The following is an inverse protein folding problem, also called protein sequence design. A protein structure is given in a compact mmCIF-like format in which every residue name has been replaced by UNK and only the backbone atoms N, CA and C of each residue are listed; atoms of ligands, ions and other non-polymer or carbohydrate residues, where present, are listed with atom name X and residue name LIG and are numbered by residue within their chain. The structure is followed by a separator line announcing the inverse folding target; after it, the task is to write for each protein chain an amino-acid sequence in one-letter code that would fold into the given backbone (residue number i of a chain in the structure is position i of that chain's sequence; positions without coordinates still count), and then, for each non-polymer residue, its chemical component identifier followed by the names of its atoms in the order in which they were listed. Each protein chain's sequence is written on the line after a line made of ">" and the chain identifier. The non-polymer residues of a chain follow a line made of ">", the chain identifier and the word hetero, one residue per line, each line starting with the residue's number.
data_IF_831671986762
#
_entry.id   IF_831671986762
#
_cell.length_a   1.000
_cell.length_b   1.000
_cell.length_c   1.000
_cell.angle_alpha   90.00
_cell.angle_beta   90.00
_cell.angle_gamma   90.00
#
_symmetry.space_group_name_H-M   'P 1'
#
loop_
_entity.id
_entity.type
_entity.pdbx_description
1 polymer ?
#
# COMPACT_ATOMS: atom_id res chain seq x y z
N UNK A 1 10.68 -28.12 -14.39
CA UNK A 1 11.51 -27.93 -15.96
C UNK A 1 12.68 -27.09 -15.08
N UNK A 2 13.55 -27.51 -13.95
CA UNK A 2 14.37 -26.57 -13.89
C UNK A 2 15.69 -27.14 -14.76
N UNK A 3 16.09 -28.17 -14.92
CA UNK A 3 17.08 -28.12 -15.65
C UNK A 3 17.18 -27.68 -17.21
N UNK A 4 16.00 -28.14 -17.58
CA UNK A 4 15.76 -27.22 -19.19
C UNK A 4 16.44 -25.39 -18.65
N UNK A 5 15.52 -24.89 -18.13
CA UNK A 5 16.13 -23.64 -17.73
C UNK A 5 17.55 -23.36 -16.99
N UNK A 6 17.97 -24.46 -16.67
CA UNK A 6 19.57 -23.87 -16.56
C UNK A 6 20.28 -23.89 -17.85
N UNK A 7 19.87 -25.30 -18.56
CA UNK A 7 20.05 -25.40 -19.59
C UNK A 7 20.05 -24.26 -20.66
N UNK A 8 18.85 -23.71 -20.77
CA UNK A 8 18.77 -22.87 -21.89
C UNK A 8 19.31 -21.47 -21.23
N UNK A 9 19.34 -21.46 -20.11
CA UNK A 9 20.58 -19.93 -19.44
C UNK A 9 21.48 -20.47 -19.68
N UNK A 10 22.32 -21.05 -19.57
CA UNK A 10 23.74 -21.62 -20.11
C UNK A 10 23.92 -20.87 -21.35
N UNK A 11 23.09 -21.29 -22.36
CA UNK A 11 23.29 -21.53 -24.03
C UNK A 11 23.11 -19.53 -23.79
N UNK A 12 22.23 -19.19 -23.45
CA UNK A 12 22.06 -18.05 -23.28
C UNK A 12 23.28 -17.09 -22.97
N UNK A 13 24.00 -17.51 -22.05
CA UNK A 13 24.92 -16.80 -21.17
C UNK A 13 26.25 -17.29 -22.74
N UNK A 14 26.59 -18.55 -22.96
CA UNK A 14 27.84 -18.81 -23.05
C UNK A 14 27.95 -18.07 -24.64
N UNK A 15 26.42 -18.16 -25.38
CA UNK A 15 26.18 -18.18 -27.32
C UNK A 15 26.27 -16.95 -27.26
N UNK A 16 24.88 -16.64 -26.65
CA UNK A 16 24.53 -14.73 -26.95
C UNK A 16 24.98 -13.43 -25.38
N UNK A 17 25.69 -14.38 -24.94
CA UNK A 17 26.37 -13.32 -23.85
C UNK A 17 25.68 -12.62 -23.11
N UNK A 18 24.06 -12.95 -23.19
CA UNK A 18 22.49 -12.32 -22.53
C UNK A 18 22.79 -12.67 -21.14
N UNK A 19 23.78 -12.88 -20.11
CA UNK A 19 23.91 -13.41 -18.70
C UNK A 19 22.66 -12.31 -18.12
N UNK A 20 22.70 -11.35 -18.47
CA UNK A 20 21.82 -10.64 -17.34
C UNK A 20 20.31 -10.55 -17.89
N UNK A 21 19.57 -10.58 -19.05
CA UNK A 21 18.23 -11.10 -19.26
C UNK A 21 18.54 -12.49 -19.13
N UNK A 22 18.91 -13.27 -19.19
CA UNK A 22 19.01 -14.85 -19.07
C UNK A 22 18.08 -15.04 -17.89
N UNK A 23 18.16 -14.78 -17.03
CA UNK A 23 17.85 -15.01 -15.74
C UNK A 23 15.85 -15.31 -15.45
N UNK A 24 15.56 -14.48 -16.42
CA UNK A 24 14.45 -14.47 -16.62
C UNK A 24 13.62 -15.57 -16.67
N UNK A 25 14.32 -16.18 -17.55
CA UNK A 25 14.48 -17.94 -17.77
C UNK A 25 13.63 -18.82 -16.34
N UNK A 26 14.37 -18.66 -15.50
CA UNK A 26 14.04 -18.98 -14.31
C UNK A 26 12.57 -18.99 -13.65
N UNK A 27 12.19 -17.95 -13.66
CA UNK A 27 10.61 -17.39 -13.97
C UNK A 27 9.47 -18.48 -14.42
N UNK A 28 10.12 -19.41 -14.96
CA UNK A 28 9.33 -20.36 -15.77
C UNK A 28 9.15 -21.56 -15.08
N UNK A 29 9.95 -21.66 -14.33
CA UNK A 29 9.99 -22.85 -13.30
C UNK A 29 8.78 -22.68 -12.62
N UNK A 30 8.35 -21.53 -11.52
CA UNK A 30 7.20 -21.61 -10.90
C UNK A 30 6.31 -21.32 -11.81
N UNK A 31 6.07 -20.56 -13.05
CA UNK A 31 5.11 -19.98 -14.06
C UNK A 31 4.49 -21.38 -14.65
N UNK A 32 5.06 -22.42 -15.11
CA UNK A 32 4.85 -23.37 -16.09
C UNK A 32 4.52 -24.55 -14.60
N UNK A 33 4.69 -24.63 -13.32
CA UNK A 33 4.09 -25.95 -12.60
C UNK A 33 2.55 -24.87 -11.91
N UNK A 34 2.59 -23.54 -11.86
CA UNK A 34 1.05 -22.88 -11.90
C UNK A 34 0.40 -23.11 -13.06
N UNK A 35 0.62 -22.82 -14.25
CA UNK A 35 -0.44 -23.32 -15.51
C UNK A 35 -0.39 -24.39 -15.54
N UNK A 36 0.40 -25.56 -14.91
CA UNK A 36 0.29 -27.31 -14.69
C UNK A 36 -1.06 -27.39 -14.15
N UNK A 37 -0.91 -26.92 -12.76
CA UNK A 37 -1.66 -27.46 -11.17
C UNK A 37 -2.67 -27.21 -11.14
N UNK A 38 -3.10 -25.69 -11.48
CA UNK A 38 -4.05 -24.40 -11.19
C UNK A 38 -5.39 -24.52 -12.00
N UNK A 39 -6.32 -23.99 -11.31
CA UNK A 39 -7.18 -23.49 -12.82
C UNK A 39 -7.01 -22.55 -13.78
N UNK A 40 -7.56 -21.80 -14.49
CA UNK A 40 -7.45 -20.50 -15.37
C UNK A 40 -7.66 -19.47 -14.77
N UNK A 41 -8.83 -19.35 -13.58
CA UNK A 41 -8.79 -18.25 -12.93
C UNK A 41 -8.01 -18.05 -12.12
N UNK A 42 -7.64 -18.77 -11.18
CA UNK A 42 -6.20 -19.09 -10.60
C UNK A 42 -5.40 -19.17 -10.74
N UNK A 43 -4.95 -19.44 -11.96
CA UNK A 43 -3.54 -19.09 -12.82
C UNK A 43 -3.37 -17.74 -12.85
N UNK A 44 -4.55 -17.14 -13.53
CA UNK A 44 -3.87 -15.47 -14.18
C UNK A 44 -3.44 -14.96 -12.58
N UNK A 45 -4.51 -14.93 -11.48
CA UNK A 45 -3.89 -14.07 -10.43
C UNK A 45 -2.57 -14.59 -10.19
N UNK A 46 -2.21 -16.09 -9.49
CA UNK A 46 -1.02 -16.67 -9.52
C UNK A 46 0.39 -16.38 -10.21
N UNK A 47 0.16 -15.99 -11.57
CA UNK A 47 0.86 -15.40 -12.71
C UNK A 47 1.51 -14.09 -13.01
N UNK A 48 -0.06 -13.43 -12.39
CA UNK A 48 0.51 -11.63 -12.42
C UNK A 48 1.53 -11.88 -11.86
N UNK A 49 2.19 -11.48 -10.66
CA UNK A 49 3.95 -11.42 -10.04
C UNK A 49 4.81 -11.35 -11.36
N UNK A 50 4.70 -13.00 -11.88
CA UNK A 50 5.56 -13.34 -13.26
C UNK A 50 5.64 -12.22 -14.23
N UNK A 51 4.27 -12.07 -14.81
CA UNK A 51 4.00 -11.23 -15.45
C UNK A 51 4.40 -9.63 -15.17
N UNK A 52 4.11 -9.00 -13.97
CA UNK A 52 4.68 -8.16 -14.06
C UNK A 52 6.09 -7.88 -14.15
N UNK A 53 6.54 -8.53 -13.42
CA UNK A 53 8.38 -8.38 -13.55
C UNK A 53 8.47 -8.90 -14.67
N UNK A 54 8.62 -9.46 -16.18
CA UNK A 54 8.69 -9.67 -17.38
C UNK A 54 8.34 -7.97 -18.22
N UNK A 55 7.27 -7.97 -17.97
CA UNK A 55 6.63 -6.46 -18.49
C UNK A 55 7.45 -5.56 -17.97
N UNK A 56 7.75 -5.19 -16.40
CA UNK A 56 8.59 -4.20 -16.26
C UNK A 56 10.28 -4.41 -16.93
N UNK A 57 10.75 -5.49 -16.77
CA UNK A 57 11.94 -5.74 -16.92
C UNK A 57 12.25 -5.35 -19.35
N UNK A 58 11.12 -5.32 -19.88
CA UNK A 58 11.28 -5.16 -21.18
C UNK A 58 10.56 -3.53 -21.00
N UNK A 59 9.97 -3.23 -20.49
CA UNK A 59 9.77 -1.52 -20.01
C UNK A 59 11.18 -0.66 -19.35
N UNK A 60 11.71 -1.30 -18.66
CA UNK A 60 13.02 -0.87 -18.37
C UNK A 60 14.59 -1.38 -19.46
N UNK A 61 14.68 -2.36 -19.95
CA UNK A 61 15.65 -2.85 -20.70
C UNK A 61 15.89 -2.10 -22.41
N UNK A 62 14.25 -2.20 -22.78
CA UNK A 62 13.86 -1.67 -24.34
C UNK A 62 13.89 -0.43 -24.77
N UNK A 63 12.71 0.11 -23.18
CA UNK A 63 12.64 1.54 -23.78
C UNK A 63 12.85 2.53 -22.70
N UNK A 64 13.59 1.98 -21.47
CA UNK A 64 13.78 3.15 -20.47
C UNK A 64 13.25 3.66 -19.89
N UNK A 65 11.78 2.70 -19.23
CA UNK A 65 10.76 3.52 -18.93
C UNK A 65 10.83 2.77 -17.12
N UNK A 66 12.19 3.24 -16.78
CA UNK A 66 11.86 2.50 -15.00
C UNK A 66 10.97 4.01 -14.38
N UNK A 67 10.88 4.29 -14.13
CA UNK A 67 9.80 5.48 -13.94
C UNK A 67 8.78 6.24 -15.29
N UNK A 68 7.37 5.76 -15.09
CA UNK A 68 6.98 5.46 -14.52
C UNK A 68 6.45 3.48 -14.62
N UNK A 69 7.76 3.33 -15.29
CA UNK A 69 7.03 1.28 -15.85
C UNK A 69 6.65 0.55 -14.64
N UNK A 70 7.33 0.63 -13.20
CA UNK A 70 7.14 0.32 -12.11
C UNK A 70 5.00 0.14 -12.27
N UNK A 71 4.39 0.59 -12.71
CA UNK A 71 2.77 0.72 -12.55
C UNK A 71 2.65 -1.11 -13.31
N UNK A 72 3.15 -1.19 -13.48
CA UNK A 72 2.70 -2.73 -14.40
C UNK A 72 2.88 -3.46 -13.29
N UNK A 73 3.22 -3.54 -11.70
CA UNK A 73 2.87 -4.21 -10.89
C UNK A 73 1.58 -4.25 -10.52
N UNK A 74 0.70 -2.79 -10.24
CA UNK A 74 -0.60 -2.61 -9.84
C UNK A 74 -1.71 -3.84 -10.66
N UNK A 75 -1.09 -3.95 -11.52
CA UNK A 75 -1.89 -5.43 -12.31
C UNK A 75 -1.35 -6.56 -11.37
N UNK A 76 -0.84 -6.88 -10.62
CA UNK A 76 -0.88 -7.97 -9.56
C UNK A 76 -2.51 -7.87 -8.59
N UNK A 77 -2.40 -6.72 -7.69
CA UNK A 77 -3.53 -6.82 -6.80
C UNK A 77 -5.30 -6.36 -7.84
N UNK A 78 -5.02 -5.79 -8.84
CA UNK A 78 -6.39 -5.74 -9.73
C UNK A 78 -6.29 -7.30 -10.20
N UNK A 79 -5.72 -8.01 -10.84
CA UNK A 79 -6.33 -9.18 -11.32
C UNK A 79 -6.72 -9.81 -10.35
N UNK A 80 -6.42 -9.95 -9.42
CA UNK A 80 -7.15 -10.51 -8.38
C UNK A 80 -8.39 -10.07 -7.86
N UNK A 81 -8.71 -8.69 -7.77
CA UNK A 81 -10.18 -8.28 -7.64
C UNK A 81 -11.04 -8.19 -8.85
N UNK A 82 -10.51 -8.23 -10.19
CA UNK A 82 -11.01 -8.42 -11.13
C UNK A 82 -11.55 -9.90 -11.63
N UNK A 83 -10.94 -10.61 -10.73
CA UNK A 83 -11.28 -12.19 -11.02
C UNK A 83 -12.25 -12.24 -10.15
N UNK A 84 -11.76 -11.89 -8.74
CA UNK A 84 -12.32 -12.41 -7.21
C UNK A 84 -13.67 -11.61 -6.60
N UNK A 85 -13.92 -10.69 -6.90
CA UNK A 85 -15.23 -9.73 -6.82
C UNK A 85 -16.08 -9.54 -7.81
N UNK A 86 -17.01 -9.34 -6.65
CA UNK A 86 -18.37 -8.86 -7.82
C UNK A 86 -18.31 -7.79 -8.26
N UNK A 87 -19.18 -7.90 -9.70
CA UNK A 87 -19.15 -6.80 -10.34
C UNK A 87 -19.06 -5.27 -9.71
N UNK A 88 -20.24 -5.78 -9.04
CA UNK A 88 -21.09 -4.31 -8.35
C UNK A 88 -19.75 -3.70 -7.50
N UNK A 89 -19.11 -4.70 -6.51
CA UNK A 89 -17.74 -4.10 -5.70
C UNK A 89 -16.80 -3.60 -6.55
N UNK A 90 -16.39 -4.51 -7.45
CA UNK A 90 -15.13 -4.30 -8.48
C UNK A 90 -14.63 -2.97 -8.22
N UNK A 91 -15.76 -2.28 -9.14
CA UNK A 91 -15.04 -0.59 -9.67
C UNK A 91 -14.42 0.37 -8.40
N UNK A 92 -15.57 -0.11 -6.53
CA UNK A 92 -14.77 0.58 -6.11
C UNK A 92 -13.47 0.01 -5.30
N UNK A 93 -13.58 -0.81 -5.70
CA UNK A 93 -12.31 -2.03 -5.10
C UNK A 93 -10.86 -1.80 -6.25
N UNK A 94 -11.33 -1.30 -7.21
CA UNK A 94 -9.98 -1.15 -8.22
C UNK A 94 -9.87 0.36 -8.64
N UNK A 95 -10.74 1.01 -8.10
CA UNK A 95 -10.72 3.00 -8.12
C UNK A 95 -9.15 3.43 -7.56
N UNK A 96 -8.64 2.69 -6.67
CA UNK A 96 -7.50 3.34 -5.77
C UNK A 96 -6.03 2.68 -6.81
N UNK A 97 -6.34 1.91 -7.32
CA UNK A 97 -5.17 1.62 -8.60
C UNK A 97 -5.29 2.60 -9.91
N UNK A 98 -6.58 2.66 -10.67
CA UNK A 98 -6.89 3.49 -11.21
C UNK A 98 -6.90 4.99 -10.91
N UNK A 99 -6.67 5.36 -9.97
CA UNK A 99 -6.44 6.78 -9.57
C UNK A 99 -4.87 7.07 -9.24
N UNK A 100 -4.59 5.78 -8.89
CA UNK A 100 -3.03 5.82 -8.85
C UNK A 100 -1.95 5.76 -10.25
N UNK A 101 -2.51 5.57 -11.15
CA UNK A 101 -2.16 5.30 -12.43
C UNK A 101 -2.72 6.44 -13.26
N UNK A 102 -3.56 7.11 -13.10
CA UNK A 102 -3.84 8.12 -13.75
C UNK A 102 -3.12 9.54 -12.97
N UNK A 103 -2.84 9.64 -11.58
CA UNK A 103 -2.54 10.07 -10.87
C UNK A 103 -0.86 10.31 -11.22
N UNK A 104 -0.11 9.29 -11.65
CA UNK A 104 1.57 9.45 -11.99
C UNK A 104 1.36 9.99 -13.14
N UNK A 105 0.42 9.55 -14.38
CA UNK A 105 0.59 9.92 -15.47
C UNK A 105 -0.20 11.66 -15.57
N UNK A 106 -0.67 11.97 -15.06
CA UNK A 106 -0.72 13.41 -14.65
C UNK A 106 0.39 14.33 -13.79
N UNK A 107 0.78 13.62 -13.35
CA UNK A 107 2.44 13.66 -12.76
C UNK A 107 3.66 14.38 -13.08
N UNK A 108 3.86 12.81 -14.13
CA UNK A 108 5.08 12.80 -15.10
C UNK A 108 5.29 12.90 -16.63
N UNK A 109 3.49 13.60 -16.86
CA UNK A 109 3.31 13.27 -18.57
C UNK A 109 3.20 15.57 -18.50
N UNK A 110 2.24 15.74 -17.39
CA UNK A 110 1.71 16.84 -17.37
C UNK A 110 2.16 18.28 -16.14
N UNK A 111 3.17 17.21 -15.42
CA UNK A 111 3.34 18.37 -14.06
C UNK A 111 2.32 18.73 -13.28
N UNK A 112 1.23 17.82 -13.37
CA UNK A 112 -0.14 18.56 -12.67
C UNK A 112 -0.03 17.71 -11.43
N UNK A 113 0.31 17.54 -10.26
CA UNK A 113 1.25 17.51 -9.35
C UNK A 113 -0.16 17.27 -8.18
N UNK A 114 -0.47 18.97 -7.56
CA UNK A 114 -1.21 19.52 -6.97
C UNK A 114 -2.54 19.35 -7.49
N UNK A 115 -3.03 20.16 -8.34
CA UNK A 115 -4.19 19.62 -9.23
C UNK A 115 -4.68 17.90 -9.54
N UNK A 116 -3.58 17.18 -9.92
CA UNK A 116 -3.74 15.41 -10.09
C UNK A 116 -4.21 14.42 -8.91
N UNK A 117 -4.14 15.33 -7.46
CA UNK A 117 -4.65 14.24 -6.66
C UNK A 117 -5.91 14.52 -6.22
N UNK A 118 -6.76 15.30 -7.02
CA UNK A 118 -8.02 15.14 -6.98
C UNK A 118 -8.65 14.19 -7.63
N UNK A 119 -7.99 13.33 -8.35
CA UNK A 119 -8.48 11.97 -8.98
C UNK A 119 -8.65 11.12 -7.87
N UNK A 120 -8.13 11.19 -6.77
CA UNK A 120 -8.36 9.96 -5.96
C UNK A 120 -9.59 10.47 -5.36
N UNK A 121 -10.33 11.17 -5.06
CA UNK A 121 -11.86 11.49 -4.81
C UNK A 121 -12.58 10.66 -5.56
N UNK A 122 -12.30 10.03 -6.74
CA UNK A 122 -13.24 8.93 -7.18
C UNK A 122 -13.45 7.81 -6.44
N UNK A 123 -12.58 7.64 -5.56
CA UNK A 123 -12.80 6.65 -5.06
C UNK A 123 -14.00 6.60 -3.67
N UNK A 124 -13.99 7.68 -3.12
CA UNK A 124 -15.38 7.93 -2.23
C UNK A 124 -16.57 8.23 -3.02
N UNK A 125 -16.68 9.42 -4.02
CA UNK A 125 -17.58 9.51 -4.94
C UNK A 125 -18.30 8.07 -5.48
N UNK A 126 -17.15 6.97 -6.31
CA UNK A 126 -17.95 5.57 -6.72
C UNK A 126 -18.21 4.85 -5.91
N UNK A 127 -17.90 4.78 -4.49
CA UNK A 127 -18.35 4.25 -3.31
C UNK A 127 -19.93 4.77 -2.87
N UNK A 128 -19.80 6.14 -2.64
CA UNK A 128 -21.19 6.67 -2.56
C UNK A 128 -22.41 6.44 -3.69
N UNK A 129 -22.31 6.31 -4.75
CA UNK A 129 -23.28 5.60 -5.66
C UNK A 129 -23.37 4.94 -5.53
N UNK A 130 -23.12 3.76 -4.63
CA UNK A 130 -23.57 2.85 -4.45
C UNK A 130 -24.88 2.70 -3.08
N UNK A 131 -24.97 3.56 -2.35
CA UNK A 131 -25.63 3.87 -1.26
C UNK A 131 -27.48 3.83 -1.65
N UNK A 132 -28.36 3.26 -1.05
CA UNK A 132 -29.73 3.09 -1.45
C UNK A 132 -30.39 4.42 -1.80
N UNK A 133 -30.40 5.45 -0.47
CA UNK A 133 -30.92 6.74 -0.50
C UNK A 133 -30.36 7.96 -1.49
N UNK A 134 -31.06 7.64 -2.83
CA UNK A 134 -31.00 9.04 -3.72
C UNK A 134 -30.34 10.05 -3.34
N UNK A 135 -31.10 10.80 -2.45
CA UNK A 135 -30.66 11.73 -1.62
C UNK A 135 -29.42 12.36 -1.53
N UNK A 136 -29.03 11.23 -0.90
CA UNK A 136 -27.77 11.18 0.08
C UNK A 136 -26.40 10.64 -0.66
N UNK A 137 -26.60 10.16 -1.72
CA UNK A 137 -25.87 10.27 -2.82
C UNK A 137 -25.52 11.91 -3.48
N UNK A 138 -26.76 12.07 -3.90
CA UNK A 138 -27.13 13.38 -4.69
C UNK A 138 -26.28 14.75 -3.79
N UNK A 139 -26.32 14.63 -2.33
CA UNK A 139 -26.09 15.23 -1.42
C UNK A 139 -24.51 15.49 -1.30
N UNK A 140 -24.08 14.19 -1.11
CA UNK A 140 -22.22 13.92 -1.30
C UNK A 140 -21.84 14.25 -2.40
N UNK A 141 -22.65 14.01 -4.20
CA UNK A 141 -21.85 14.11 -5.00
C UNK A 141 -21.57 15.77 -5.34
N UNK A 142 -22.69 16.43 -4.87
CA UNK A 142 -22.84 18.20 -4.85
C UNK A 142 -21.44 18.76 -4.11
N UNK A 143 -21.47 18.11 -3.04
CA UNK A 143 -20.46 18.37 -2.19
C UNK A 143 -18.79 18.40 -2.80
N UNK A 144 -18.71 17.32 -2.92
CA UNK A 144 -17.64 16.64 -3.86
C UNK A 144 -17.00 17.46 -4.81
N UNK A 145 -18.34 17.87 -5.55
CA UNK A 145 -17.95 18.98 -6.99
C UNK A 145 -17.76 20.25 -6.21
N UNK A 146 -18.27 20.32 -5.46
CA UNK A 146 -18.59 22.10 -4.96
C UNK A 146 -16.96 22.13 -4.22
N UNK A 147 -16.52 21.19 -3.32
CA UNK A 147 -15.43 21.05 -2.48
C UNK A 147 -13.96 21.03 -3.74
N UNK A 148 -14.39 20.18 -4.47
CA UNK A 148 -12.91 20.33 -5.85
C UNK A 148 -13.26 21.68 -6.65
N UNK A 149 -14.36 22.15 -6.97
CA UNK A 149 -14.24 23.34 -7.57
C UNK A 149 -13.72 24.75 -6.62
N UNK A 150 -14.06 24.89 -5.64
CA UNK A 150 -13.33 25.40 -4.19
C UNK A 150 -12.00 25.21 -4.50
N UNK A 151 -11.29 23.97 -4.11
CA UNK A 151 -9.54 23.68 -4.48
C UNK A 151 -9.38 24.52 -5.83
N UNK A 152 -9.53 24.35 -6.52
CA UNK A 152 -8.97 24.52 -8.20
C UNK A 152 -9.36 26.41 -8.03
N UNK A 153 -10.23 26.80 -7.61
CA UNK A 153 -10.71 27.91 -7.81
C UNK A 153 -9.32 28.98 -6.75
N UNK A 154 -9.31 28.52 -5.70
CA UNK A 154 -8.46 28.79 -4.27
C UNK A 154 -7.09 28.82 -4.88
N UNK A 155 -7.00 27.63 -5.41
CA UNK A 155 -5.47 27.26 -5.96
C UNK A 155 -4.71 28.35 -7.59
N UNK A 156 -5.75 28.36 -8.06
CA UNK A 156 -5.25 28.75 -9.79
C UNK A 156 -5.36 30.56 -9.44
N UNK A 157 -6.36 30.85 -8.73
CA UNK A 157 -7.10 32.43 -8.65
C UNK A 157 -6.03 32.60 -7.51
N UNK A 158 -6.29 32.21 -6.75
CA UNK A 158 -5.13 33.06 -4.97
C UNK A 158 -3.84 32.60 -4.92
N UNK A 159 -3.56 31.47 -5.49
CA UNK A 159 -2.42 31.07 -5.44
C UNK A 159 -2.34 30.60 -3.67
N UNK A 160 -3.98 30.02 -3.57
CA UNK A 160 -3.62 29.54 -2.14
C UNK A 160 -4.64 28.19 -1.59
N UNK A 161 -3.25 27.14 -2.01
CA UNK A 161 -3.86 25.69 -2.15
C UNK A 161 -4.16 25.08 -0.83
N UNK A 162 -3.91 25.62 0.35
CA UNK A 162 -3.73 25.20 1.62
C UNK A 162 -5.26 25.63 2.20
N UNK A 163 -5.64 26.89 1.73
CA UNK A 163 -7.39 27.21 2.12
C UNK A 163 -7.90 26.36 1.55
N UNK A 164 -7.57 26.20 0.05
CA UNK A 164 -8.29 25.52 -0.96
C UNK A 164 -9.10 23.86 -0.24
N UNK A 165 -8.39 23.54 0.11
CA UNK A 165 -7.78 22.15 1.20
C UNK A 165 -9.03 22.01 1.95
N UNK A 166 -9.32 22.92 2.48
CA UNK A 166 -10.51 23.15 3.26
C UNK A 166 -11.53 22.77 2.79
N UNK A 167 -11.89 23.27 1.74
CA UNK A 167 -13.34 23.01 1.05
C UNK A 167 -13.73 21.14 1.08
N UNK A 168 -12.50 20.80 1.30
CA UNK A 168 -13.10 18.84 1.74
C UNK A 168 -13.27 19.01 3.18
N UNK A 169 -13.50 19.81 4.27
CA UNK A 169 -14.54 19.37 4.64
C UNK A 169 -15.77 19.29 4.57
N UNK A 170 -16.23 20.21 3.42
CA UNK A 170 -17.69 20.18 3.63
C UNK A 170 -18.67 19.00 3.06
N UNK A 171 -17.77 17.95 2.01
CA UNK A 171 -18.31 16.31 2.17
C UNK A 171 -17.76 15.76 3.31
N UNK A 172 -17.32 16.15 4.25
CA UNK A 172 -17.52 15.60 5.49
C UNK A 172 -18.36 15.83 6.13
N UNK A 173 -18.49 17.33 6.84
CA UNK A 173 -19.91 17.63 7.02
C UNK A 173 -21.14 17.22 6.71
N UNK A 174 -20.77 17.01 5.78
CA UNK A 174 -22.53 16.34 4.78
C UNK A 174 -22.17 14.85 5.63
N UNK A 175 -21.25 14.27 5.50
CA UNK A 175 -21.73 13.10 6.31
C UNK A 175 -21.69 12.63 7.59
N UNK A 176 -21.65 13.86 8.13
CA UNK A 176 -21.75 13.88 9.75
C UNK A 176 -23.00 14.00 9.67
N UNK A 177 -23.75 15.12 8.59
CA UNK A 177 -25.27 15.34 8.77
C UNK A 177 -26.18 14.24 8.48
N UNK A 178 -25.75 13.57 7.71
CA UNK A 178 -26.57 12.57 7.37
C UNK A 178 -26.31 11.32 8.14
N UNK A 179 -25.61 11.52 9.25
CA UNK A 179 -25.32 10.14 10.09
C UNK A 179 -25.03 8.82 9.93
N UNK A 180 -24.06 9.11 8.55
CA UNK A 180 -23.10 8.07 8.09
C UNK A 180 -22.12 8.30 9.09
N UNK A 181 -21.57 9.31 9.46
CA UNK A 181 -19.88 9.27 10.31
C UNK A 181 -20.93 9.21 11.92
N UNK A 182 -20.98 8.12 12.05
CA UNK A 182 -21.12 7.59 14.21
C UNK A 182 -19.79 7.86 15.00
N UNK A 183 -19.64 8.86 15.45
CA UNK A 183 -18.83 8.57 17.04
C UNK A 183 -19.41 7.73 17.92
N UNK A 184 -18.78 6.63 17.54
CA UNK A 184 -19.36 5.44 19.05
C UNK A 184 -18.47 5.59 19.80
N UNK A 185 -18.51 6.33 21.07
CA UNK A 185 -17.86 6.27 22.16
C UNK A 185 -18.43 5.20 23.35
N UNK A 186 -19.27 4.29 22.55
CA UNK A 186 -20.16 3.24 23.52
C UNK A 186 -19.53 1.79 23.06
N UNK A 187 -18.07 2.24 21.93
CA UNK A 187 -16.89 1.04 22.06
C UNK A 187 -16.18 0.96 22.94
N UNK A 188 -16.06 2.17 24.03
CA UNK A 188 -15.72 2.00 25.32
C UNK A 188 -16.24 0.73 26.37
N UNK A 189 -17.19 0.66 26.16
CA UNK A 189 -17.91 -0.34 27.33
C UNK A 189 -18.03 -1.56 26.65
N UNK A 190 -17.45 -2.12 27.30
CA UNK A 190 -17.34 -4.04 27.29
C UNK A 190 -16.12 -4.49 28.18
N UNK A 191 -15.96 -6.15 28.17
CA UNK A 191 -14.85 -6.69 28.68
C UNK A 191 -13.62 -6.26 27.94
N UNK A 192 -13.60 -5.63 26.80
CA UNK A 192 -12.10 -4.87 25.80
C UNK A 192 -11.65 -3.52 26.48
N UNK A 193 -12.48 -3.39 27.54
CA UNK A 193 -12.67 -1.70 27.67
C UNK A 193 -10.90 -1.07 28.33
N UNK A 194 -10.19 -2.22 28.70
CA UNK A 194 -8.80 -2.21 29.09
C UNK A 194 -7.93 -2.37 28.40
N UNK A 195 -8.33 -3.26 26.73
CA UNK A 195 -7.59 -3.40 25.92
C UNK A 195 -7.58 -2.39 24.89
N UNK A 196 -8.38 -1.67 24.76
CA UNK A 196 -8.96 -0.27 23.78
C UNK A 196 -7.80 1.40 24.16
N UNK A 197 -8.31 0.81 26.26
CA UNK A 197 -7.23 2.36 26.21
C UNK A 197 -5.92 2.08 26.52
N UNK A 198 -5.70 0.59 26.26
CA UNK A 198 -4.26 0.44 26.41
C UNK A 198 -3.56 0.75 24.97
N UNK A 199 -4.77 0.66 23.76
CA UNK A 199 -4.19 0.82 22.38
C UNK A 199 -4.33 2.31 22.41
N UNK A 200 -5.18 2.93 23.11
CA UNK A 200 -5.15 4.85 23.05
C UNK A 200 -4.31 5.27 23.45
N UNK A 201 -3.81 5.07 24.73
CA UNK A 201 -2.71 5.56 25.67
C UNK A 201 -1.21 5.17 24.68
N UNK A 202 -1.02 4.17 24.13
CA UNK A 202 -0.44 3.45 23.27
C UNK A 202 -0.42 4.38 21.94
N UNK A 203 -1.30 4.83 21.50
CA UNK A 203 -1.01 5.91 20.13
C UNK A 203 -0.81 7.24 20.65
N UNK A 204 -1.27 7.44 21.46
CA UNK A 204 -0.52 8.79 22.55
C UNK A 204 0.34 9.15 22.48
N UNK A 205 1.11 8.01 23.47
CA UNK A 205 2.97 7.97 23.46
C UNK A 205 3.48 7.79 22.50
N UNK A 206 3.16 7.46 21.38
CA UNK A 206 3.98 6.87 20.13
C UNK A 206 4.17 8.78 19.44
N UNK A 207 2.88 9.29 19.60
CA UNK A 207 3.13 10.58 18.66
C UNK A 207 3.16 11.40 19.87
N UNK A 208 3.87 11.12 20.87
CA UNK A 208 4.24 12.16 21.52
C UNK A 208 5.40 12.00 21.62
N UNK A 209 6.47 10.93 21.60
CA UNK A 209 7.45 10.18 21.33
C UNK A 209 7.88 10.67 20.10
N UNK A 210 7.48 10.51 18.61
CA UNK A 210 7.45 11.45 17.59
C UNK A 210 7.75 12.16 17.85
N UNK A 211 6.90 13.35 18.03
CA UNK A 211 7.18 14.79 17.86
C UNK A 211 8.20 15.17 19.01
N UNK A 212 8.53 14.47 20.25
CA UNK A 212 9.81 14.80 20.95
C UNK A 212 11.05 14.48 20.19
N UNK A 213 11.01 13.37 19.70
CA UNK A 213 12.28 12.65 19.31
C UNK A 213 12.61 13.61 17.84
N UNK A 214 11.55 13.91 17.27
CA UNK A 214 11.63 14.99 16.29
C UNK A 214 12.20 16.45 16.33
N UNK A 215 11.28 16.93 17.47
CA UNK A 215 11.61 18.40 17.70
C UNK A 215 13.05 18.81 18.47
N UNK A 216 12.95 17.71 19.43
CA UNK A 216 14.08 17.72 20.17
C UNK A 216 15.66 17.34 20.20
N UNK A 217 15.55 16.04 19.49
CA UNK A 217 16.88 15.58 18.84
C UNK A 217 17.13 15.35 17.89
N UNK A 218 16.00 16.05 16.78
CA UNK A 218 16.25 16.19 15.04
C UNK A 218 16.27 14.83 14.20
N UNK A 219 15.64 14.20 15.45
CA UNK A 219 15.71 12.57 15.00
C UNK A 219 14.40 12.17 13.60
N UNK A 220 13.74 12.95 12.84
CA UNK A 220 13.02 12.46 11.68
C UNK A 220 13.00 11.72 11.17
N UNK A 221 13.98 11.01 10.80
CA UNK A 221 14.38 10.07 10.37
C UNK A 221 14.21 8.85 11.17
N UNK A 222 14.21 8.79 11.78
CA UNK A 222 13.84 7.08 12.66
C UNK A 222 13.24 7.43 13.70
N UNK A 223 12.54 8.43 14.06
CA UNK A 223 11.59 8.91 14.90
C UNK A 223 10.23 7.89 14.97
N UNK A 224 10.35 7.91 13.18
CA UNK A 224 9.09 6.68 13.20
C UNK A 224 8.92 5.34 13.38
N UNK A 225 9.95 5.21 13.77
CA UNK A 225 10.04 3.48 14.02
C UNK A 225 9.03 3.36 15.17
N UNK A 226 9.13 4.14 16.01
CA UNK A 226 8.10 4.51 17.62
C UNK A 226 6.77 4.24 17.23
N UNK A 227 6.13 4.23 15.90
CA UNK A 227 4.50 3.65 15.83
C UNK A 227 4.95 2.63 15.34
N UNK A 228 5.72 1.61 15.10
CA UNK A 228 5.87 0.06 15.00
C UNK A 228 5.05 -0.47 16.60
N UNK A 229 5.38 0.25 17.72
CA UNK A 229 4.90 0.04 18.86
C UNK A 229 3.30 -0.57 18.92
N UNK A 230 2.71 0.57 18.04
CA UNK A 230 1.23 0.46 18.62
C UNK A 230 0.94 -1.17 17.49
N UNK A 231 0.97 -1.68 16.43
CA UNK A 231 0.63 -2.71 16.05
C UNK A 231 1.30 -4.02 16.74
N UNK A 232 2.45 -4.04 17.79
CA UNK A 232 3.12 -5.11 18.55
C UNK A 232 2.22 -4.81 20.10
N UNK A 233 1.69 -4.04 20.40
CA UNK A 233 0.57 -3.72 21.55
C UNK A 233 -0.59 -4.35 21.19
N UNK A 234 -1.09 -3.67 20.20
CA UNK A 234 -2.13 -4.59 19.32
C UNK A 234 -2.40 -6.09 19.86
N UNK A 235 -1.26 -6.59 19.17
CA UNK A 235 -1.25 -8.01 19.10
C UNK A 235 -1.01 -8.50 20.56
N UNK A 236 -0.24 -7.74 21.08
CA UNK A 236 0.17 -8.32 22.95
C UNK A 236 -1.50 -8.49 23.56
N UNK A 237 -2.01 -7.27 23.50
CA UNK A 237 -3.55 -6.92 23.85
C UNK A 237 -4.77 -7.79 23.53
N UNK A 238 -4.46 -7.89 22.01
CA UNK A 238 -5.85 -8.63 21.18
C UNK A 238 -5.67 -10.22 21.30
N UNK A 239 -4.68 -10.62 20.92
CA UNK A 239 -4.16 -11.99 20.36
C UNK A 239 -3.36 -12.68 21.72
N UNK A 240 -3.48 -14.30 21.49
CA UNK A 240 -2.62 -14.92 22.28
C UNK A 240 -1.19 -14.60 21.56
N UNK A 241 -0.13 -14.12 22.84
CA UNK A 241 1.50 -13.94 22.54
C UNK A 241 1.66 -15.37 21.80
N UNK A 242 2.47 -14.69 20.29
CA UNK A 242 3.11 -15.08 19.26
C UNK A 242 4.11 -14.54 19.06
N UNK A 243 5.01 -15.17 18.90
CA UNK A 243 6.64 -14.43 18.59
C UNK A 243 6.39 -14.00 17.22
N UNK A 244 6.35 -15.27 16.42
CA UNK A 244 6.16 -15.30 15.18
C UNK A 244 4.70 -13.74 14.44
N UNK A 245 4.35 -13.21 15.57
CA UNK A 245 3.40 -12.62 14.95
C UNK A 245 4.34 -10.80 15.52
N UNK A 246 5.22 -11.06 15.93
CA UNK A 246 5.82 -9.73 16.60
C UNK A 246 6.78 -9.33 15.97
N UNK A 247 7.86 -10.69 15.51
CA UNK A 247 8.89 -10.61 14.49
C UNK A 247 9.48 -9.62 13.34
N UNK A 248 8.16 -9.14 13.05
CA UNK A 248 8.40 -8.11 12.27
C UNK A 248 8.65 -6.84 11.86
N UNK A 249 7.92 -6.31 13.13
CA UNK A 249 8.36 -5.59 13.61
C UNK A 249 9.64 -4.80 14.16
N UNK A 250 10.12 -6.18 15.02
CA UNK A 250 11.09 -6.22 15.48
C UNK A 250 12.45 -6.43 14.49
N UNK A 251 12.62 -7.40 13.57
CA UNK A 251 13.46 -7.45 12.60
C UNK A 251 13.28 -5.83 11.68
N UNK A 252 11.88 -5.06 11.58
CA UNK A 252 12.12 -3.39 11.24
C UNK A 252 12.96 -2.70 11.89
N UNK A 253 12.45 -2.71 13.56
CA UNK A 253 13.76 -2.23 14.16
C UNK A 253 15.29 -2.04 14.18
N UNK A 254 15.41 -3.32 13.93
CA UNK A 254 16.76 -3.70 13.80
C UNK A 254 17.13 -3.21 12.68
N UNK A 255 16.66 -3.91 11.44
CA UNK A 255 16.88 -3.36 10.28
C UNK A 255 17.44 -2.28 10.24
N UNK A 256 16.63 -0.64 10.59
CA UNK A 256 16.59 0.34 10.59
C UNK A 256 17.89 1.03 11.85
N UNK A 257 17.41 0.97 12.60
CA UNK A 257 18.67 1.03 14.22
C UNK A 257 20.00 0.53 13.52
N UNK A 258 20.28 -0.78 12.94
CA UNK A 258 21.83 -1.08 12.68
C UNK A 258 21.97 -0.15 10.93
N UNK A 259 21.03 0.14 10.34
CA UNK A 259 21.42 1.08 9.29
C UNK A 259 21.71 2.23 9.28
N UNK A 260 20.78 3.11 10.32
CA UNK A 260 20.97 4.64 10.49
C UNK A 260 22.04 4.84 11.45
N UNK A 261 22.42 3.82 12.85
CA UNK A 261 23.37 3.79 13.63
C UNK A 261 24.91 4.48 13.34
N UNK A 262 25.19 2.55 12.72
CA UNK A 262 25.90 2.28 12.17
C UNK A 262 26.63 2.05 10.85
N UNK A 263 25.44 2.87 9.88
CA UNK A 263 25.97 2.82 8.50
C UNK A 263 25.94 1.22 7.58
N UNK A 264 25.21 0.25 8.49
CA UNK A 264 25.69 -1.14 7.90
C UNK A 264 24.58 -1.71 7.21
N UNK A 265 23.57 -0.93 6.43
CA UNK A 265 22.50 -1.44 5.47
C UNK A 265 22.78 -2.61 5.34
N UNK A 266 24.24 -2.96 4.55
CA UNK A 266 24.88 -4.26 3.96
C UNK A 266 24.19 -5.50 4.55
N UNK A 267 24.27 -5.22 6.04
CA UNK A 267 24.06 -6.19 7.43
C UNK A 267 22.67 -6.24 7.82
N UNK A 268 22.04 -5.35 7.84
CA UNK A 268 21.01 -5.44 8.87
C UNK A 268 19.80 -6.04 8.44
N UNK A 269 20.03 -6.36 7.10
CA UNK A 269 18.91 -7.28 6.21
C UNK A 269 18.55 -8.79 7.20
N UNK A 270 20.07 -8.90 7.66
CA UNK A 270 20.16 -9.85 8.34
C UNK A 270 18.98 -10.21 9.60
N UNK A 271 18.45 -9.21 10.12
CA UNK A 271 17.54 -8.68 11.12
C UNK A 271 15.92 -9.68 10.70
N UNK A 272 16.03 -9.83 9.47
CA UNK A 272 14.56 -10.16 8.49
C UNK A 272 14.76 -11.87 8.84
N UNK A 273 15.50 -12.66 9.25
CA UNK A 273 15.44 -13.89 9.47
C UNK A 273 15.30 -14.10 10.86
N UNK A 274 15.01 -12.94 11.29
CA UNK A 274 14.66 -13.02 12.80
C UNK A 274 12.93 -14.22 12.45
N UNK A 275 12.24 -14.20 11.68
CA UNK A 275 10.73 -13.29 11.37
C UNK A 275 10.47 -15.63 11.27
N UNK A 276 11.60 -16.19 9.87
CA UNK A 276 11.80 -17.64 9.48
C UNK A 276 11.79 -18.59 11.13
N UNK A 277 13.00 -17.64 12.10
CA UNK A 277 13.49 -18.53 12.83
C UNK A 277 12.47 -18.69 14.45
N UNK A 278 11.52 -17.21 14.24
CA UNK A 278 10.72 -17.52 14.81
C UNK A 278 9.55 -18.43 14.95
N UNK A 279 9.13 -18.19 13.41
CA UNK A 279 8.46 -19.76 12.88
C UNK A 279 8.26 -20.84 13.19
N UNK A 280 10.15 -20.93 13.20
CA UNK A 280 9.93 -22.60 13.43
C UNK A 280 10.02 -22.91 15.06
N UNK A 281 10.73 -22.37 16.22
CA UNK A 281 11.11 -22.20 17.10
C UNK A 281 9.37 -22.57 17.61
N UNK A 282 8.52 -21.86 17.71
CA UNK A 282 7.25 -21.84 18.16
C UNK A 282 6.36 -22.51 17.34
N UNK A 283 6.96 -23.45 16.46
CA UNK A 283 6.43 -24.94 15.88
C UNK A 283 7.25 -26.38 15.84
N UNK A 284 7.94 -25.93 16.83
CA UNK A 284 8.98 -27.29 17.66
C UNK A 284 8.84 -27.53 18.52
#
# INVERSE_FOLDING_TARGET
>A
MPFISVITYMILGFVYNLWNPGWIVFLSIPMVAIIANTRFKNAIVALSPFLSVIAFLILGFEFQLWHPGWMVFLFIPMSAIILNTRLKDMFVAISPFVATIIFIVLGFYYDLWNPGWLVFLMIPMIGVLYKPNKLHVFLYELSFIVAIGFYLYMGYVYELWAYGGLGFLLPFGIGILLGDVKFELDAIEGPQKNKVIVMLLTIFFCIAAFLTLGFVLDGWIYAWQVFLLIPVVAILAFDKFRFTAIAPFVAVVLFFSIGYFFDMFHISWLAFMIIPIAAILENA
#
